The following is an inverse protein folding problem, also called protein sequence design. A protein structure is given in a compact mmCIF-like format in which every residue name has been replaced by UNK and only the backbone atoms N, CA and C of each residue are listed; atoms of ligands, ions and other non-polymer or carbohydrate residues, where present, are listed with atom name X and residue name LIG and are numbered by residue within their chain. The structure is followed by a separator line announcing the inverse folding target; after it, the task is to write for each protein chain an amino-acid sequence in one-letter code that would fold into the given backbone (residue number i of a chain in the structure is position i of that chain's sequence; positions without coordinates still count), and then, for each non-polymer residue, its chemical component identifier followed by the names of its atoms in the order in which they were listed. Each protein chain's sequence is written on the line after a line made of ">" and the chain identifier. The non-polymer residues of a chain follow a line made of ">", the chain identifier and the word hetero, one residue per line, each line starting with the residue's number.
data_IF_027640281272
#
_entry.id   IF_027640281272
#
_cell.length_a   1.000
_cell.length_b   1.000
_cell.length_c   1.000
_cell.angle_alpha   90.00
_cell.angle_beta   90.00
_cell.angle_gamma   90.00
#
_symmetry.space_group_name_H-M   'P 1'
#
loop_
_entity.id
_entity.type
_entity.pdbx_description
1 polymer ?
#
# COMPACT_ATOMS: atom_id res chain seq x y z
N UNK A 1 24.95 30.00 -9.31
CA UNK A 1 24.71 29.25 -8.40
C UNK A 1 25.07 27.88 -8.25
N UNK A 2 25.54 27.67 -7.17
CA UNK A 2 26.81 26.13 -6.49
C UNK A 2 25.53 25.25 -6.88
N UNK A 3 25.12 23.96 -7.51
CA UNK A 3 24.67 22.78 -6.65
C UNK A 3 25.42 22.41 -5.79
N UNK A 4 24.99 21.80 -4.65
CA UNK A 4 25.12 21.07 -3.72
C UNK A 4 25.40 19.72 -4.23
N UNK A 5 26.85 19.24 -4.12
CA UNK A 5 26.70 17.68 -4.41
C UNK A 5 26.00 16.77 -3.85
N UNK A 6 25.55 17.29 -2.26
CA UNK A 6 24.58 16.02 -1.23
C UNK A 6 23.32 16.68 -1.33
N UNK A 7 22.63 17.03 -2.89
CA UNK A 7 21.18 16.81 -2.56
C UNK A 7 20.65 16.42 -3.97
N UNK A 8 20.24 14.83 -3.77
CA UNK A 8 19.39 14.73 -5.21
C UNK A 8 19.10 15.14 -5.98
N UNK A 9 19.20 14.62 -7.14
CA UNK A 9 18.61 15.75 -8.30
C UNK A 9 17.10 15.90 -7.79
N UNK A 10 16.57 16.95 -8.03
CA UNK A 10 14.86 17.43 -8.04
C UNK A 10 14.05 17.04 -9.39
N UNK A 11 13.72 15.73 -9.41
CA UNK A 11 12.65 15.30 -10.51
C UNK A 11 11.32 15.42 -10.44
N UNK A 12 10.66 15.75 -11.15
CA UNK A 12 9.09 16.09 -11.75
C UNK A 12 8.60 14.50 -11.65
N UNK A 13 7.48 14.44 -10.54
CA UNK A 13 6.86 12.61 -10.63
C UNK A 13 5.47 12.84 -11.42
N UNK A 14 5.26 12.46 -12.04
CA UNK A 14 4.25 12.63 -12.83
C UNK A 14 3.19 11.54 -12.55
N UNK A 15 2.15 11.57 -12.10
CA UNK A 15 1.29 11.23 -10.87
C UNK A 15 -0.31 11.40 -11.54
N UNK A 16 -0.43 10.04 -12.20
CA UNK A 16 -2.29 9.94 -12.15
C UNK A 16 -3.07 9.74 -10.98
N UNK A 17 -4.03 10.50 -10.54
CA UNK A 17 -4.79 11.16 -9.35
C UNK A 17 -6.22 10.14 -9.48
N UNK A 18 -6.49 9.43 -8.40
CA UNK A 18 -7.91 9.18 -8.94
C UNK A 18 -8.99 10.54 -8.71
N UNK A 19 -8.49 11.15 -9.48
CA UNK A 19 -10.09 12.18 -9.69
C UNK A 19 -10.22 12.76 -11.34
N UNK A 20 -11.49 13.08 -11.64
CA UNK A 20 -12.13 13.39 -12.54
C UNK A 20 -11.59 14.48 -13.79
N UNK A 21 -10.28 14.37 -13.76
CA UNK A 21 -9.52 14.61 -14.98
C UNK A 21 -8.21 14.35 -15.12
N UNK A 22 -8.41 14.33 -17.10
CA UNK A 22 -7.73 13.31 -17.92
C UNK A 22 -6.53 14.09 -17.93
N UNK A 23 -5.69 13.73 -16.93
CA UNK A 23 -4.39 14.10 -17.27
C UNK A 23 -3.25 14.12 -16.46
N UNK A 24 -2.22 13.92 -15.84
CA UNK A 24 -0.84 13.49 -15.15
C UNK A 24 -0.81 14.72 -14.43
N UNK A 25 -0.25 14.57 -13.22
CA UNK A 25 -0.29 15.99 -12.13
C UNK A 25 1.50 15.75 -11.56
N UNK A 26 1.76 17.13 -11.93
CA UNK A 26 3.15 17.26 -11.45
C UNK A 26 3.84 17.63 -10.41
N UNK A 27 4.57 16.82 -9.66
CA UNK A 27 4.51 17.00 -8.06
C UNK A 27 6.70 17.12 -7.85
N UNK A 28 7.42 18.02 -7.29
CA UNK A 28 8.64 17.94 -6.87
C UNK A 28 9.04 16.54 -6.03
N UNK A 29 9.75 15.91 -6.74
CA UNK A 29 10.61 14.32 -6.32
C UNK A 29 11.47 14.53 -6.12
N UNK A 30 11.88 14.37 -4.67
CA UNK A 30 13.28 13.82 -4.19
C UNK A 30 13.99 12.57 -3.86
N UNK A 31 14.34 11.46 -3.54
CA UNK A 31 14.55 10.15 -3.59
C UNK A 31 13.64 9.42 -3.92
N UNK A 32 13.36 10.02 -5.69
CA UNK A 32 12.56 8.85 -5.99
C UNK A 32 13.33 8.52 -7.73
N UNK A 33 13.39 7.08 -8.33
CA UNK A 33 13.87 6.63 -8.95
C UNK A 33 13.08 5.97 -9.79
N UNK A 34 13.39 5.93 -10.90
CA UNK A 34 12.58 4.79 -12.00
C UNK A 34 12.06 3.47 -11.38
N UNK A 35 12.95 2.84 -10.66
CA UNK A 35 12.36 1.70 -9.80
C UNK A 35 11.05 2.22 -8.99
N UNK A 36 10.70 3.32 -8.68
CA UNK A 36 9.31 3.22 -8.27
C UNK A 36 8.33 3.86 -8.74
N UNK A 37 7.93 3.45 -10.28
CA UNK A 37 7.34 3.73 -11.23
C UNK A 37 6.68 2.79 -11.30
N UNK A 38 5.47 2.90 -11.06
CA UNK A 38 4.08 2.05 -11.05
C UNK A 38 3.51 1.98 -9.38
N UNK A 39 4.25 2.61 -8.52
CA UNK A 39 4.25 2.54 -7.13
C UNK A 39 3.33 3.49 -6.86
N UNK A 40 2.25 3.09 -5.71
CA UNK A 40 1.16 3.99 -4.86
C UNK A 40 1.78 5.56 -4.21
N UNK A 41 1.21 6.23 -4.31
CA UNK A 41 1.62 7.61 -3.95
C UNK A 41 0.13 8.41 -3.34
N UNK A 42 0.48 8.75 -2.19
CA UNK A 42 -0.28 9.74 -1.96
C UNK A 42 -0.01 11.28 -1.45
N UNK A 43 -0.62 12.09 -2.42
CA UNK A 43 -0.33 14.07 -2.79
C UNK A 43 -1.06 14.43 -2.32
N UNK A 44 -0.56 15.95 -1.49
CA UNK A 44 -1.13 16.83 -1.82
C UNK A 44 -2.09 17.61 -2.86
N UNK A 45 -3.52 17.28 -2.98
CA UNK A 45 -4.37 17.52 -3.94
C UNK A 45 -5.62 18.77 -3.34
N UNK A 46 -5.68 19.89 -3.45
CA UNK A 46 -6.60 20.90 -3.14
C UNK A 46 -6.30 20.87 -1.18
N UNK A 47 -7.45 20.87 -0.42
CA UNK A 47 -7.08 21.28 0.41
C UNK A 47 -6.96 19.56 1.39
N UNK A 48 -7.17 18.42 0.84
CA UNK A 48 -6.96 17.04 0.59
C UNK A 48 -5.59 16.37 -0.03
N UNK A 49 -5.56 15.28 0.88
CA UNK A 49 -4.94 14.20 0.11
C UNK A 49 -5.55 13.01 -0.80
N UNK A 50 -4.89 12.89 -1.48
CA UNK A 50 -5.43 11.97 -2.39
C UNK A 50 -4.39 10.79 -3.04
N UNK A 51 -5.10 9.31 -3.36
CA UNK A 51 -4.23 8.48 -3.94
C UNK A 51 -4.26 8.71 -5.52
N UNK A 52 -3.04 7.99 -6.00
CA UNK A 52 -2.30 8.26 -7.47
C UNK A 52 -1.63 7.34 -7.42
N UNK A 53 -1.08 7.32 -8.20
CA UNK A 53 0.31 6.02 -9.36
C UNK A 53 0.86 7.16 -9.91
N UNK A 54 2.62 6.58 -9.40
CA UNK A 54 3.20 7.25 -9.60
C UNK A 54 3.85 6.42 -11.69
N UNK A 55 3.95 7.33 -12.55
CA UNK A 55 3.95 6.76 -13.54
C UNK A 55 5.23 7.18 -14.72
N UNK A 56 5.70 8.30 -14.64
CA UNK A 56 6.84 8.56 -15.25
C UNK A 56 8.03 9.86 -14.13
N UNK A 57 8.89 9.43 -14.26
CA UNK A 57 9.44 10.93 -14.17
C UNK A 57 10.26 11.87 -14.62
N UNK A 58 10.30 13.00 -14.88
CA UNK A 58 10.68 14.04 -16.34
C UNK A 58 11.61 14.89 -15.39
N UNK A 59 12.47 15.53 -16.16
CA UNK A 59 13.52 17.10 -15.44
C UNK A 59 12.85 18.26 -15.64
N UNK A 60 11.62 18.36 -16.47
CA UNK A 60 11.27 19.28 -16.40
C UNK A 60 9.51 19.10 -16.29
N UNK A 61 8.69 20.23 -15.70
CA UNK A 61 7.06 20.67 -15.71
C UNK A 61 6.72 21.57 -16.67
N UNK A 62 5.86 21.67 -17.18
CA UNK A 62 5.03 23.17 -17.59
C UNK A 62 4.87 23.92 -16.94
N UNK A 63 4.93 23.22 -15.73
CA UNK A 63 4.15 24.36 -14.28
C UNK A 63 5.25 25.22 -13.92
N UNK A 64 4.84 26.46 -13.46
CA UNK A 64 5.91 27.32 -12.58
C UNK A 64 6.66 26.42 -11.48
N UNK A 65 7.36 26.78 -10.85
CA UNK A 65 8.56 26.15 -10.07
C UNK A 65 7.76 26.05 -8.56
N UNK A 66 6.92 27.66 -8.38
CA UNK A 66 6.50 27.84 -7.33
C UNK A 66 4.93 27.16 -6.86
N UNK A 67 4.77 26.42 -8.17
CA UNK A 67 3.13 25.68 -8.15
C UNK A 67 3.31 24.00 -7.90
N UNK A 68 4.35 24.28 -7.80
CA UNK A 68 4.80 22.47 -8.15
C UNK A 68 5.00 22.05 -6.58
N UNK A 69 4.08 21.05 -6.40
CA UNK A 69 4.23 20.73 -4.66
C UNK A 69 4.66 19.34 -4.09
N UNK A 70 5.57 19.53 -3.26
CA UNK A 70 6.42 18.09 -3.09
C UNK A 70 5.43 17.09 -3.16
N UNK A 71 6.12 15.78 -3.48
CA UNK A 71 5.73 14.50 -3.52
C UNK A 71 5.14 14.17 -2.39
N UNK A 72 4.19 13.48 -1.94
CA UNK A 72 3.97 13.13 -0.72
C UNK A 72 4.42 11.75 -0.22
N UNK A 73 3.48 10.71 0.14
CA UNK A 73 4.35 9.48 0.71
C UNK A 73 4.50 8.89 -0.75
N UNK A 74 5.51 7.62 -0.76
CA UNK A 74 5.69 6.41 -1.87
C UNK A 74 5.45 5.49 -0.33
N UNK A 75 4.43 4.75 -0.70
CA UNK A 75 4.21 3.29 -0.92
C UNK A 75 5.23 2.06 -1.19
N UNK A 76 6.63 1.96 -0.53
CA UNK A 76 7.48 1.02 -1.04
C UNK A 76 7.40 -0.05 -0.45
N UNK A 77 6.43 -0.28 0.21
CA UNK A 77 6.14 -1.41 1.46
C UNK A 77 5.81 -2.90 0.28
N UNK A 78 4.97 -2.03 -0.66
CA UNK A 78 4.13 -3.00 -1.46
C UNK A 78 4.87 -3.06 -2.63
N UNK A 79 4.98 -3.75 -3.89
CA UNK A 79 5.61 -3.86 -5.09
C UNK A 79 4.85 -3.19 -5.87
N UNK A 80 5.49 -2.24 -6.94
CA UNK A 80 4.85 -1.70 -8.05
C UNK A 80 3.93 -2.43 -8.37
N UNK A 81 3.19 -1.55 -9.19
CA UNK A 81 2.10 -2.46 -9.80
C UNK A 81 3.12 -2.66 -11.38
N UNK A 82 2.53 -4.01 -11.75
CA UNK A 82 3.55 -4.52 -13.30
C UNK A 82 3.01 -3.43 -14.37
N UNK A 83 4.10 -3.82 -15.31
CA UNK A 83 4.04 -3.15 -16.50
C UNK A 83 2.92 -3.54 -17.68
N UNK A 84 2.25 -4.60 -17.60
CA UNK A 84 1.33 -4.91 -18.24
C UNK A 84 -0.11 -4.47 -17.52
N UNK A 85 -0.13 -4.69 -16.00
CA UNK A 85 -1.02 -3.68 -15.57
C UNK A 85 -1.09 -2.26 -15.94
N UNK A 86 -0.04 -1.92 -15.91
CA UNK A 86 -0.52 -0.38 -16.32
C UNK A 86 -0.65 -0.22 -17.79
N UNK A 87 -0.01 -0.71 -18.68
CA UNK A 87 -1.09 -0.86 -20.01
C UNK A 87 -1.88 -1.39 -20.21
N UNK A 88 -2.68 -2.37 -19.77
CA UNK A 88 -4.05 -2.23 -19.62
C UNK A 88 -4.59 -1.67 -18.72
N UNK A 89 -4.01 -0.71 -18.10
CA UNK A 89 -5.02 0.86 -17.69
C UNK A 89 -5.05 1.88 -18.53
N UNK A 90 -4.24 1.81 -19.29
CA UNK A 90 -3.33 3.26 -20.52
C UNK A 90 -4.75 2.43 -21.44
N UNK A 91 -4.95 1.64 -21.87
CA UNK A 91 -5.46 1.09 -22.76
C UNK A 91 -7.22 1.35 -22.53
N UNK A 92 -7.36 0.73 -21.08
CA UNK A 92 -9.35 0.92 -20.82
C UNK A 92 -9.40 2.59 -20.76
N UNK A 93 -8.27 3.59 -20.03
CA UNK A 93 -8.49 5.08 -20.18
C UNK A 93 -8.81 5.11 -21.38
N UNK A 94 -8.06 5.02 -22.73
CA UNK A 94 -7.72 5.67 -24.12
C UNK A 94 -9.53 5.02 -24.66
N UNK A 95 -9.92 4.10 -24.21
CA UNK A 95 -10.87 3.06 -24.90
C UNK A 95 -12.51 3.19 -24.54
N UNK A 96 -12.40 3.54 -23.12
CA UNK A 96 -13.80 4.21 -22.72
C UNK A 96 -13.24 5.49 -22.33
N UNK A 97 -12.66 6.24 -22.70
CA UNK A 97 -12.69 7.92 -22.80
C UNK A 97 -12.53 8.33 -20.95
N UNK A 98 -11.98 7.65 -19.92
CA UNK A 98 -12.39 7.90 -18.58
C UNK A 98 -10.72 8.12 -18.49
N UNK A 99 -10.68 8.70 -17.40
CA UNK A 99 -9.16 9.24 -16.33
C UNK A 99 -8.60 8.05 -15.97
N UNK A 100 -7.62 8.49 -16.29
CA UNK A 100 -6.50 7.26 -16.43
C UNK A 100 -6.40 7.26 -14.83
N UNK A 101 -6.27 8.35 -13.88
CA UNK A 101 -5.96 7.76 -11.86
C UNK A 101 -7.44 6.99 -11.85
N UNK A 102 -8.79 7.45 -12.06
CA UNK A 102 -9.89 6.67 -12.11
C UNK A 102 -9.97 5.15 -12.79
N UNK A 103 -9.40 4.72 -13.30
CA UNK A 103 -9.19 3.65 -13.95
C UNK A 103 -8.33 2.90 -13.24
N UNK A 104 -6.82 3.15 -12.42
CA UNK A 104 -6.27 2.65 -11.47
C UNK A 104 -6.27 2.78 -10.59
N UNK A 105 -7.48 3.47 -9.85
CA UNK A 105 -8.13 3.37 -8.35
C UNK A 105 -8.95 2.74 -8.35
N UNK A 106 -10.09 2.09 -9.88
CA UNK A 106 -10.79 0.67 -10.07
C UNK A 106 -10.54 -0.28 -10.46
N UNK A 107 -9.44 -0.47 -10.68
CA UNK A 107 -8.33 -1.65 -10.80
C UNK A 107 -7.81 -2.45 -9.74
N UNK A 108 -7.54 -1.32 -8.33
CA UNK A 108 -6.93 -1.55 -7.23
C UNK A 108 -7.91 -2.17 -6.19
N UNK A 109 -8.00 -3.12 -5.32
CA UNK A 109 -8.67 -3.03 -3.91
C UNK A 109 -8.67 -1.92 -3.02
N UNK A 110 -10.07 -1.42 -2.54
CA UNK A 110 -9.87 -0.40 -1.80
C UNK A 110 -9.20 -0.18 -0.62
N UNK A 111 -8.24 -1.42 0.09
CA UNK A 111 -7.12 -0.98 1.29
C UNK A 111 -6.33 -0.96 0.51
N UNK A 112 -6.05 -0.91 -0.88
CA UNK A 112 -4.83 -0.63 -1.93
C UNK A 112 -4.68 0.86 -2.35
N UNK A 113 -5.79 1.51 -2.41
CA UNK A 113 -6.13 2.84 -2.47
C UNK A 113 -5.50 4.10 -1.85
N UNK A 114 -5.58 3.86 -0.49
CA UNK A 114 -4.67 4.49 0.71
C UNK A 114 -3.31 3.90 1.06
N UNK A 115 -2.68 5.22 0.33
CA UNK A 115 -0.85 5.13 0.59
C UNK A 115 -0.59 5.00 2.31
N UNK A 116 -0.59 3.65 2.64
CA UNK A 116 -0.19 3.26 4.01
C UNK A 116 0.94 4.29 4.53
N UNK A 117 0.58 5.34 4.30
CA UNK A 117 1.89 5.98 5.45
C UNK A 117 1.93 5.08 7.20
N UNK A 118 3.22 4.14 7.24
CA UNK A 118 3.61 3.44 8.11
C UNK A 118 2.11 2.30 8.41
N UNK A 119 2.26 0.86 7.64
CA UNK A 119 2.04 -0.40 8.40
C UNK A 119 2.70 -0.18 9.77
N UNK A 120 1.83 -0.13 11.03
CA UNK A 120 2.71 -1.00 12.00
C UNK A 120 3.54 -2.21 11.68
N UNK A 121 4.51 -2.33 11.60
CA UNK A 121 4.82 -3.94 11.52
C UNK A 121 3.41 -4.56 12.25
N UNK A 122 3.53 -5.78 11.19
CA UNK A 122 2.33 -6.64 11.56
C UNK A 122 3.08 -7.26 13.36
N UNK A 123 2.76 -6.89 13.88
CA UNK A 123 2.86 -6.88 15.57
C UNK A 123 2.84 -8.74 15.25
N UNK A 124 3.69 -9.53 15.50
CA UNK A 124 3.63 -10.79 15.76
C UNK A 124 2.08 -10.92 16.17
N UNK A 125 0.92 -11.84 15.70
CA UNK A 125 -0.49 -11.61 16.02
C UNK A 125 0.24 -13.12 17.38
N UNK A 126 -0.11 -12.27 18.68
CA UNK A 126 0.36 -13.77 19.20
C UNK A 126 -1.28 -13.58 20.21
N UNK A 127 -1.40 -15.40 20.08
CA UNK A 127 -3.00 -15.68 21.22
C UNK A 127 -3.00 -16.17 22.21
N UNK A 128 -3.71 -15.89 22.96
CA UNK A 128 -3.76 -16.18 24.53
C UNK A 128 -5.28 -16.34 24.80
N UNK A 129 -5.19 -17.54 25.76
CA UNK A 129 -6.59 -17.85 26.32
C UNK A 129 -7.49 -16.72 26.86
N UNK A 130 -8.62 -16.67 26.76
CA UNK A 130 -9.20 -15.63 27.62
C UNK A 130 -9.72 -16.74 29.33
N UNK A 131 -10.14 -15.45 30.22
CA UNK A 131 -10.44 -16.70 31.30
C UNK A 131 -11.78 -17.22 31.02
N UNK A 132 -12.75 -16.99 30.11
CA UNK A 132 -13.61 -17.80 29.42
C UNK A 132 -13.36 -18.85 28.88
N UNK A 133 -12.35 -18.71 28.20
CA UNK A 133 -11.88 -19.27 27.03
C UNK A 133 -10.92 -20.46 27.83
N UNK A 134 -10.41 -20.80 28.87
CA UNK A 134 -9.78 -21.63 30.22
C UNK A 134 -10.82 -22.27 30.61
N UNK A 135 -12.19 -22.00 31.01
CA UNK A 135 -13.43 -21.91 31.25
C UNK A 135 -13.79 -23.50 30.31
N UNK A 136 -13.81 -23.15 29.13
CA UNK A 136 -14.11 -23.90 28.21
C UNK A 136 -13.48 -25.10 27.53
N UNK A 137 -12.03 -24.52 27.69
CA UNK A 137 -11.21 -26.21 27.35
C UNK A 137 -12.13 -27.44 28.06
N UNK A 138 -12.33 -27.52 29.07
CA UNK A 138 -12.58 -28.85 29.92
C UNK A 138 -14.01 -28.98 28.83
N UNK A 139 -14.61 -28.53 28.04
CA UNK A 139 -15.89 -28.83 27.72
C UNK A 139 -15.93 -29.03 25.74
N UNK A 140 -14.58 -29.15 25.29
CA UNK A 140 -14.27 -29.48 23.99
C UNK A 140 -14.62 -31.01 23.82
N UNK A 141 -15.12 -31.12 22.84
CA UNK A 141 -15.20 -32.50 22.56
C UNK A 141 -14.32 -33.50 21.81
N UNK A 142 -14.22 -34.51 22.55
CA UNK A 142 -13.18 -35.11 22.05
C UNK A 142 -12.90 -35.57 20.42
N UNK A 143 -13.53 -35.23 19.27
CA UNK A 143 -13.74 -35.48 18.15
C UNK A 143 -12.74 -34.71 18.02
N UNK A 144 -12.44 -33.14 18.65
CA UNK A 144 -11.78 -31.80 18.37
C UNK A 144 -10.09 -31.90 18.21
N UNK A 145 -9.76 -32.73 18.07
CA UNK A 145 -8.37 -32.95 18.44
C UNK A 145 -7.66 -32.31 18.20
N UNK A 146 -7.73 -31.24 17.15
CA UNK A 146 -6.83 -30.07 16.15
C UNK A 146 -7.07 -28.95 17.70
N UNK A 147 -8.23 -28.48 17.58
CA UNK A 147 -8.63 -27.38 19.25
C UNK A 147 -7.93 -28.15 20.62
N UNK A 148 -7.94 -29.02 20.61
CA UNK A 148 -7.86 -29.68 22.05
C UNK A 148 -6.20 -29.54 22.55
N UNK A 149 -5.62 -29.64 20.89
CA UNK A 149 -3.77 -29.52 21.08
C UNK A 149 -3.42 -27.94 21.16
N UNK A 150 -4.34 -27.23 20.41
CA UNK A 150 -4.18 -25.49 20.43
C UNK A 150 -4.46 -25.22 21.90
N UNK A 151 -5.69 -26.06 22.20
CA UNK A 151 -6.03 -25.15 23.45
C UNK A 151 -5.07 -25.68 24.76
N UNK A 152 -4.50 -26.96 24.70
CA UNK A 152 -3.44 -27.27 25.75
C UNK A 152 -2.05 -26.27 25.29
N UNK A 153 -1.40 -26.29 24.03
CA UNK A 153 -0.47 -24.92 23.53
C UNK A 153 -0.45 -23.47 24.63
N UNK A 154 -1.98 -22.88 24.25
CA UNK A 154 -2.47 -21.65 25.00
C UNK A 154 -2.44 -22.06 26.46
N UNK A 155 -2.92 -23.01 27.08
CA UNK A 155 -2.98 -23.11 28.69
C UNK A 155 -1.18 -23.06 28.94
N UNK A 156 -0.20 -23.39 28.04
CA UNK A 156 1.06 -23.32 28.57
C UNK A 156 1.63 -21.96 28.25
N UNK A 157 0.68 -21.03 28.17
CA UNK A 157 1.14 -19.95 27.64
C UNK A 157 0.85 -18.81 26.39
N UNK A 158 1.25 -17.77 25.66
CA UNK A 158 1.00 -17.40 24.46
C UNK A 158 1.80 -17.56 23.26
N UNK A 159 1.13 -18.21 22.17
CA UNK A 159 1.45 -18.91 21.13
C UNK A 159 1.40 -17.75 20.08
N UNK A 160 2.67 -17.94 19.36
CA UNK A 160 2.57 -16.98 18.26
C UNK A 160 2.02 -17.73 16.90
N UNK A 161 1.34 -16.59 16.20
CA UNK A 161 1.09 -17.04 14.69
C UNK A 161 1.54 -17.79 13.63
N UNK A 162 3.18 -17.39 13.82
CA UNK A 162 4.02 -17.56 13.01
C UNK A 162 4.13 -19.05 13.76
N UNK A 163 3.95 -19.85 14.67
CA UNK A 163 4.21 -21.53 15.50
C UNK A 163 3.12 -21.89 15.16
N UNK A 164 2.18 -21.78 14.68
CA UNK A 164 0.71 -22.50 14.37
C UNK A 164 1.11 -23.06 13.04
N UNK A 165 0.17 -24.08 13.19
CA UNK A 165 0.81 -25.02 11.82
C UNK A 165 -0.54 -24.92 11.17
N UNK A 166 -0.63 -25.18 9.84
CA UNK A 166 -1.08 -24.47 8.55
C UNK A 166 -2.62 -25.03 9.29
N UNK A 167 -3.11 -26.23 9.77
CA UNK A 167 -4.40 -26.59 10.17
C UNK A 167 -4.86 -26.20 11.42
N UNK A 168 -4.10 -25.01 12.17
CA UNK A 168 -4.56 -24.28 13.32
C UNK A 168 -4.99 -22.96 12.84
N UNK A 169 -4.28 -22.32 12.00
CA UNK A 169 -4.58 -21.05 11.27
C UNK A 169 -5.78 -20.78 10.86
N UNK A 170 -6.87 -21.51 10.55
CA UNK A 170 -8.13 -21.59 10.08
C UNK A 170 -9.26 -21.80 11.24
N UNK A 171 -8.93 -21.92 12.23
CA UNK A 171 -9.73 -21.42 13.64
C UNK A 171 -9.70 -20.30 14.20
#
# INVERSE_FOLDING_TARGET
>A
MSRNPANPPERIARIALDAPLDRLFDYLARDVSEADIGRRVEVPFGPRRRFGVLLALAEKSDLAPESLKPLGAIDRQTPPLPADLLALARFVAAYYHQPLGAVLATLLPPALRRARTSRRPDAPLAYRLTPAGHDHVACLPARATAQIALAQRLLLGVVSRADLADGEKVL
#
